data_IF_481385920180
#
_entry.id   IF_481385920180
#
_cell.length_a   1.000
_cell.length_b   1.000
_cell.length_c   1.000
_cell.angle_alpha   90.00
_cell.angle_beta   90.00
_cell.angle_gamma   90.00
#
_symmetry.space_group_name_H-M   'P 1'
#
loop_
_entity.id
_entity.type
_entity.pdbx_description
1 polymer ?
#
# COMPACT_ATOMS: atom_id res chain seq x y z
N UNK A 1 15.70 7.37 9.87
CA UNK A 1 13.89 6.85 9.47
C UNK A 1 14.40 6.60 8.15
N UNK A 2 13.89 5.86 7.51
CA UNK A 2 13.45 5.19 6.16
C UNK A 2 12.30 5.43 6.24
N UNK A 3 12.10 5.72 4.82
CA UNK A 3 10.68 5.67 4.48
C UNK A 3 10.63 5.22 2.98
N UNK A 4 9.06 4.38 2.90
CA UNK A 4 9.02 3.80 1.91
C UNK A 4 7.61 4.61 1.54
N UNK A 5 7.39 5.34 0.12
CA UNK A 5 6.76 5.67 -1.03
C UNK A 5 6.79 4.62 -1.75
N UNK A 6 5.36 4.29 -1.80
CA UNK A 6 4.50 3.27 -3.04
C UNK A 6 3.57 4.58 -4.28
N UNK A 7 4.16 4.41 -5.44
CA UNK A 7 3.22 5.12 -5.97
C UNK A 7 1.96 4.64 -6.51
N UNK A 8 1.22 4.74 -7.14
CA UNK A 8 -0.16 4.77 -7.69
C UNK A 8 -0.47 3.19 -7.77
N UNK A 9 -1.31 2.60 -6.82
CA UNK A 9 -2.05 1.17 -6.76
C UNK A 9 -3.25 1.17 -7.84
N UNK A 10 -2.97 0.49 -9.20
CA UNK A 10 -4.01 -0.04 -9.83
C UNK A 10 -4.90 -1.17 -9.64
N UNK A 11 -5.47 -0.89 -9.25
CA UNK A 11 -6.82 -2.26 -9.29
C UNK A 11 -6.02 -3.69 -9.00
N UNK A 12 -6.60 -5.03 -9.05
CA UNK A 12 -6.30 -6.01 -8.27
C UNK A 12 -4.80 -6.55 -8.18
N UNK A 13 -4.15 -5.97 -9.40
CA UNK A 13 -2.79 -6.31 -9.66
C UNK A 13 -1.79 -5.51 -8.65
N UNK A 14 -2.19 -4.65 -8.46
CA UNK A 14 -1.52 -3.08 -7.48
C UNK A 14 -1.64 -3.87 -5.91
N UNK A 15 -2.74 -4.09 -5.66
CA UNK A 15 -3.35 -4.63 -4.34
C UNK A 15 -2.24 -5.80 -3.82
N UNK A 16 -2.52 -6.48 -5.21
CA UNK A 16 -2.13 -8.17 -4.64
C UNK A 16 -0.35 -8.02 -4.93
N UNK A 17 0.27 -7.33 -5.42
CA UNK A 17 1.47 -7.16 -5.30
C UNK A 17 2.33 -6.58 -3.91
N UNK A 18 1.06 -5.76 -3.58
CA UNK A 18 1.72 -4.52 -2.11
C UNK A 18 1.36 -5.24 -0.96
N UNK A 19 0.33 -6.23 -1.26
CA UNK A 19 -0.26 -6.80 0.14
C UNK A 19 0.65 -7.94 0.12
N UNK A 20 1.02 -8.46 -0.28
CA UNK A 20 2.02 -10.07 -0.57
C UNK A 20 3.40 -9.01 -0.27
N UNK A 21 3.92 -8.20 -0.86
CA UNK A 21 5.17 -7.73 -0.62
C UNK A 21 5.53 -6.82 0.65
N UNK A 22 4.80 -5.47 0.93
CA UNK A 22 5.29 -4.94 1.78
C UNK A 22 5.25 -5.39 3.18
N UNK A 23 5.13 -6.66 4.27
CA UNK A 23 5.93 -7.17 4.77
C UNK A 23 7.25 -7.28 4.88
N UNK A 24 7.70 -8.20 3.90
CA UNK A 24 8.93 -8.65 3.70
C UNK A 24 9.81 -7.30 3.33
N UNK A 25 9.09 -6.32 2.40
CA UNK A 25 10.03 -5.14 2.57
C UNK A 25 10.28 -4.41 3.74
N UNK A 26 9.17 -4.02 4.53
CA UNK A 26 9.24 -3.67 6.11
C UNK A 26 10.49 -4.11 6.60
N UNK A 27 10.21 -5.62 6.65
CA UNK A 27 11.51 -6.50 7.05
C UNK A 27 12.94 -6.14 6.47
N UNK A 28 13.08 -6.11 5.54
CA UNK A 28 14.09 -6.25 4.53
C UNK A 28 15.18 -4.71 4.45
N UNK A 29 14.20 -3.80 4.82
CA UNK A 29 14.66 -2.57 4.75
C UNK A 29 14.46 -1.59 5.91
N UNK A 30 14.26 -2.32 7.32
CA UNK A 30 14.08 -1.93 8.32
C UNK A 30 13.18 -0.13 8.15
N UNK A 31 12.05 -0.43 7.69
CA UNK A 31 11.22 0.90 7.42
C UNK A 31 10.66 1.09 8.41
N UNK A 32 10.60 2.79 9.20
CA UNK A 32 10.00 3.31 9.55
C UNK A 32 8.42 3.67 9.85
N UNK A 33 8.46 3.86 8.35
CA UNK A 33 7.52 4.42 7.50
C UNK A 33 7.05 4.21 6.34
N UNK A 34 5.34 3.89 6.34
CA UNK A 34 5.15 3.66 4.50
C UNK A 34 3.73 4.62 4.14
N UNK A 35 4.18 4.72 2.84
CA UNK A 35 3.04 5.83 2.28
C UNK A 35 2.84 5.22 1.33
N UNK A 36 1.36 5.17 0.75
CA UNK A 36 0.34 4.32 -0.42
C UNK A 36 -0.28 5.56 -1.01
N UNK A 37 0.17 5.43 -2.44
CA UNK A 37 -1.04 6.10 -2.76
C UNK A 37 -2.04 4.69 -3.80
N UNK A 38 -3.36 4.99 -2.98
CA UNK A 38 -4.79 4.55 -3.57
C UNK A 38 -5.44 4.71 -4.26
N UNK A 39 -5.25 5.99 -4.92
CA UNK A 39 -5.89 6.59 -6.04
C UNK A 39 -7.04 5.44 -6.99
N UNK A 40 -6.37 4.82 -7.36
CA UNK A 40 -6.67 3.95 -8.16
C UNK A 40 -6.70 2.03 -7.57
N UNK A 41 -6.97 2.39 -6.79
CA UNK A 41 -6.87 0.92 -5.93
C UNK A 41 -8.28 0.37 -6.03
N UNK A 42 -9.43 0.92 -6.22
CA UNK A 42 -10.42 -0.25 -6.21
C UNK A 42 -10.84 -0.15 -8.30
N UNK A 43 -10.72 -1.55 -8.49
CA UNK A 43 -10.94 -1.21 -10.46
C UNK A 43 -10.58 -0.13 -10.95
N UNK A 44 -9.57 0.49 -10.60
CA UNK A 44 -9.01 1.17 -11.25
C UNK A 44 -9.45 2.85 -11.21
N UNK A 45 -10.30 2.85 -10.53
CA UNK A 45 -10.68 4.65 -9.53
C UNK A 45 -10.93 3.89 -8.59
N UNK A 46 -10.99 5.29 -7.40
CA UNK A 46 -10.98 5.37 -6.25
C UNK A 46 -10.41 4.25 -5.32
N UNK A 47 -11.05 4.31 -3.82
CA UNK A 47 -10.43 3.34 -3.06
C UNK A 47 -11.85 2.67 -2.19
N UNK A 48 -12.17 1.86 -1.65
CA UNK A 48 -13.06 0.73 -0.85
C UNK A 48 -12.78 0.75 0.57
N UNK A 49 -12.93 1.18 1.63
CA UNK A 49 -12.92 0.72 3.34
C UNK A 49 -12.15 -0.41 3.23
N UNK A 50 -13.10 -1.68 2.68
CA UNK A 50 -12.37 -2.74 2.66
C UNK A 50 -10.47 -2.67 2.24
N UNK A 51 -10.18 -2.08 1.05
CA UNK A 51 -8.90 -1.78 0.43
C UNK A 51 -8.43 -1.24 1.29
N UNK A 52 -8.94 0.03 1.53
CA UNK A 52 -7.78 0.91 2.88
C UNK A 52 -7.56 -0.17 4.17
N UNK A 53 -7.97 -0.83 4.85
CA UNK A 53 -8.06 -1.78 5.77
C UNK A 53 -6.85 -3.12 5.17
N UNK A 54 -7.33 -3.60 3.86
CA UNK A 54 -6.13 -4.33 3.77
C UNK A 54 -5.04 -3.78 3.56
N UNK A 55 -4.97 -2.73 2.89
CA UNK A 55 -3.10 -1.77 2.61
C UNK A 55 -2.98 -1.66 4.21
N UNK A 56 -3.53 -1.16 5.34
CA UNK A 56 -2.81 -0.91 6.54
C UNK A 56 -2.44 -2.20 7.27
N UNK A 57 -3.31 -3.37 7.09
CA UNK A 57 -3.01 -4.58 7.33
C UNK A 57 -1.62 -5.01 7.05
N UNK A 58 -1.36 -5.08 5.55
CA UNK A 58 -0.05 -5.21 4.90
C UNK A 58 0.87 -4.71 5.36
N UNK A 59 0.66 -3.39 6.14
CA UNK A 59 1.86 -2.35 6.61
C UNK A 59 1.75 -1.42 6.12
N UNK A 60 0.99 -0.53 5.37
CA UNK A 60 0.81 1.06 5.51
C UNK A 60 0.50 1.44 6.44
N UNK A 61 1.05 3.02 6.62
CA UNK A 61 1.34 3.90 7.34
C UNK A 61 0.18 5.05 7.38
N UNK A 62 0.25 5.64 6.03
CA UNK A 62 -0.78 6.31 5.44
C UNK A 62 -1.39 5.73 4.33
N UNK A 63 -2.13 6.22 3.62
CA UNK A 63 -2.93 6.11 2.34
C UNK A 63 -3.54 7.93 1.80
N UNK A 64 -2.68 8.10 0.34
CA UNK A 64 -2.78 9.16 0.22
C UNK A 64 -3.67 8.70 -1.36
N UNK A 65 -4.53 9.98 -1.80
CA UNK A 65 -5.23 9.67 -2.82
C UNK A 65 -4.56 10.79 -4.11
#
# INVERSE_FOLDING_TARGET
MRILFLGDLVGRSGRGAVIEALPKLRERYRLDFVVVNGENAAGGFGITEAIYHELVEAGADAITL
#
